data_IF_150775597594
#
_entry.id   IF_150775597594
#
_cell.length_a   1.000
_cell.length_b   1.000
_cell.length_c   1.000
_cell.angle_alpha   90.00
_cell.angle_beta   90.00
_cell.angle_gamma   90.00
#
_symmetry.space_group_name_H-M   'P 1'
#
loop_
_entity.id
_entity.type
_entity.pdbx_description
1 polymer ?
#
# COMPACT_ATOMS: atom_id res chain seq x y z
N UNK A 1 -3.49 5.48 18.82
CA UNK A 1 -3.81 4.10 18.72
C UNK A 1 -4.22 3.14 18.13
N UNK A 2 -5.86 3.51 18.30
CA UNK A 2 -6.86 3.04 17.43
C UNK A 2 -6.66 3.04 15.79
N UNK A 3 -6.54 4.80 15.60
CA UNK A 3 -5.76 4.87 14.02
C UNK A 3 -4.71 3.70 13.52
N UNK A 4 -3.60 3.58 14.19
CA UNK A 4 -2.68 2.87 14.24
C UNK A 4 -3.39 1.28 13.76
N UNK A 5 -4.13 0.78 14.56
CA UNK A 5 -4.45 -0.59 13.97
C UNK A 5 -5.58 -0.65 12.96
N UNK A 6 -6.24 0.69 12.55
CA UNK A 6 -6.80 0.55 11.25
C UNK A 6 -5.59 0.72 9.81
N UNK A 7 -4.66 1.47 9.98
CA UNK A 7 -3.61 1.71 9.01
C UNK A 7 -2.90 0.60 8.83
N UNK A 8 -2.39 -0.26 9.87
CA UNK A 8 -2.03 -1.60 9.94
C UNK A 8 -2.82 -2.57 9.23
N UNK A 9 -4.52 -2.58 9.40
CA UNK A 9 -5.18 -3.70 8.93
C UNK A 9 -5.06 -3.34 7.16
N UNK A 10 -5.20 -2.19 7.09
CA UNK A 10 -4.73 -1.61 5.74
C UNK A 10 -3.94 -1.93 4.86
N UNK A 11 -3.03 -1.44 5.67
CA UNK A 11 -1.75 -1.60 4.78
C UNK A 11 -0.97 -3.22 4.54
N UNK A 12 -1.97 -4.43 5.60
CA UNK A 12 -1.77 -5.65 5.09
C UNK A 12 -2.49 -6.46 4.07
N UNK A 13 -3.58 -5.52 4.13
CA UNK A 13 -4.73 -6.00 2.81
C UNK A 13 -3.71 -5.64 1.78
N UNK A 14 -3.26 -4.56 1.41
CA UNK A 14 -2.38 -4.03 0.21
C UNK A 14 -1.28 -4.72 0.11
N UNK A 15 -0.79 -4.97 1.04
CA UNK A 15 0.62 -5.94 0.81
C UNK A 15 0.35 -7.57 0.23
N UNK A 16 -0.58 -7.79 0.37
CA UNK A 16 -1.77 -8.96 0.51
C UNK A 16 -1.91 -9.01 -0.96
N UNK A 17 -2.58 -7.87 -1.44
CA UNK A 17 -2.93 -7.79 -3.09
C UNK A 17 -1.45 -7.21 -3.94
N UNK A 18 -0.21 -7.00 -3.54
CA UNK A 18 0.98 -7.16 -4.16
C UNK A 18 1.89 -8.03 -4.18
N UNK A 19 1.75 -9.57 -2.70
CA UNK A 19 1.95 -10.85 -3.09
C UNK A 19 2.10 -11.54 -4.43
N UNK A 20 1.18 -11.14 -5.31
CA UNK A 20 1.14 -12.12 -6.37
C UNK A 20 1.77 -11.32 -7.56
N UNK A 21 2.33 -10.69 -7.24
CA UNK A 21 3.57 -9.86 -8.38
C UNK A 21 4.72 -10.59 -8.84
N UNK A 22 5.32 -11.86 -8.20
CA UNK A 22 6.32 -12.41 -8.66
C UNK A 22 6.08 -13.59 -9.81
N UNK A 23 4.98 -13.56 -9.46
CA UNK A 23 4.01 -14.84 -9.93
C UNK A 23 3.53 -14.28 -11.61
N UNK A 24 2.93 -13.10 -11.55
CA UNK A 24 2.16 -12.26 -12.68
C UNK A 24 3.16 -11.76 -13.77
N UNK A 25 4.61 -11.94 -13.14
CA UNK A 25 5.34 -11.51 -14.27
C UNK A 25 5.95 -12.27 -15.21
N UNK A 26 5.47 -13.79 -14.99
CA UNK A 26 5.91 -14.78 -16.47
C UNK A 26 4.64 -14.43 -17.14
N UNK A 27 3.55 -13.85 -17.20
CA UNK A 27 2.46 -13.74 -17.67
C UNK A 27 2.88 -12.95 -19.16
N UNK A 28 1.95 -13.11 -20.46
CA UNK A 28 2.21 -12.80 -21.49
C UNK A 28 2.54 -10.87 -21.47
N UNK A 29 2.00 -10.24 -20.81
CA UNK A 29 1.95 -9.02 -20.96
C UNK A 29 2.34 -8.74 -19.04
N UNK A 30 4.01 -8.73 -18.59
CA UNK A 30 4.67 -8.34 -17.66
C UNK A 30 4.37 -6.29 -17.47
N UNK A 31 4.34 -6.13 -18.44
CA UNK A 31 4.28 -4.17 -18.44
C UNK A 31 2.68 -3.76 -18.00
N UNK A 32 1.77 -4.56 -18.54
CA UNK A 32 1.11 -4.09 -17.77
C UNK A 32 0.23 -4.01 -16.48
N UNK A 33 0.96 -5.46 -15.61
CA UNK A 33 0.69 -5.80 -14.56
C UNK A 33 1.78 -5.17 -13.61
N UNK A 34 3.20 -4.50 -14.29
CA UNK A 34 3.60 -3.63 -13.58
C UNK A 34 3.03 -2.59 -13.44
N UNK A 35 2.67 -1.71 -14.77
CA UNK A 35 1.92 -0.36 -14.39
C UNK A 35 0.72 -0.13 -13.18
N UNK A 36 0.09 -1.39 -13.87
CA UNK A 36 -0.89 -1.81 -11.92
C UNK A 36 -0.45 -1.69 -10.49
N UNK A 37 0.51 -2.50 -10.77
CA UNK A 37 1.61 -2.62 -9.18
C UNK A 37 1.70 -1.27 -8.91
N UNK A 38 2.78 -0.31 -10.18
CA UNK A 38 2.91 0.52 -9.71
C UNK A 38 1.90 1.62 -9.15
N UNK A 39 0.96 1.71 -9.61
CA UNK A 39 -0.30 2.32 -9.59
C UNK A 39 -1.01 2.21 -7.59
N UNK A 40 -0.73 0.77 -7.48
CA UNK A 40 -0.89 0.52 -6.24
C UNK A 40 -0.05 1.06 -4.91
N UNK A 41 1.23 0.67 -5.63
CA UNK A 41 2.27 1.28 -4.58
C UNK A 41 2.22 3.17 -4.56
N UNK A 42 1.97 4.10 -5.59
CA UNK A 42 2.08 5.05 -5.61
C UNK A 42 0.81 5.23 -4.51
N UNK A 43 -0.56 5.02 -4.68
CA UNK A 43 -1.94 5.27 -3.90
C UNK A 43 -1.40 5.00 -2.47
N UNK A 44 -1.06 3.45 -2.10
CA UNK A 44 -0.30 3.08 -0.99
C UNK A 44 0.47 4.45 -0.18
N UNK A 45 1.23 4.82 -1.18
CA UNK A 45 2.86 6.13 -0.12
C UNK A 45 2.02 7.20 -0.18
N UNK A 46 0.61 7.52 -1.35
CA UNK A 46 0.15 8.99 -1.10
C UNK A 46 -0.74 8.75 0.47
N UNK A 47 -1.79 7.66 0.34
CA UNK A 47 -2.47 7.34 1.61
C UNK A 47 -1.57 7.51 3.02
N UNK A 48 -0.55 7.04 2.53
CA UNK A 48 0.34 7.17 4.26
C UNK A 48 1.05 8.39 4.25
N UNK A 49 1.27 9.03 3.50
CA UNK A 49 1.61 10.61 3.55
C UNK A 49 0.87 11.49 3.97
N UNK A 50 -0.79 11.13 3.69
CA UNK A 50 -1.84 11.85 3.87
C UNK A 50 -2.12 11.77 6.00
N UNK A 51 -1.83 10.85 5.94
CA UNK A 51 -2.55 10.34 7.31
C UNK A 51 -0.91 10.93 8.20
N UNK A 52 -0.20 11.03 7.87
CA UNK A 52 1.63 11.16 8.29
C UNK A 52 0.96 13.00 8.33
N UNK A 53 0.80 13.63 7.70
CA UNK A 53 0.47 14.86 7.53
C UNK A 53 -1.16 15.67 8.52
N UNK A 54 -1.42 14.87 8.84
CA UNK A 54 -2.91 14.83 9.59
C UNK A 54 -2.59 14.77 10.86
N UNK A 55 -1.29 13.88 11.55
CA UNK A 55 -0.38 14.06 12.35
C UNK A 55 -1.51 12.57 13.26
N UNK A 56 -2.09 11.66 12.01
CA UNK A 56 -2.66 10.48 13.18
C UNK A 56 -1.42 9.47 13.61
N UNK A 57 -0.07 9.61 13.36
CA UNK A 57 1.19 8.85 13.74
C UNK A 57 1.92 9.79 14.98
N UNK A 58 1.56 11.33 15.16
CA UNK A 58 2.32 11.62 15.90
C UNK A 58 1.66 11.01 17.30
N UNK A 59 2.07 10.54 18.32
CA UNK A 59 2.43 9.93 19.38
C UNK A 59 2.10 11.05 20.27
N UNK A 60 0.53 10.41 20.94
CA UNK A 60 0.29 11.13 22.13
C UNK A 60 0.96 11.30 23.15
N UNK A 61 1.47 11.86 23.61
CA UNK A 61 1.78 12.36 25.14
C UNK A 61 0.78 12.76 25.57
#
# INVERSE_FOLDING_TARGET
>A
FFLVAILFLLFDLEIALLLPIPWSMQLPNPVMTLTWASIVIVLLTLGFIYEWTQGGLEWAE
#
